data_IF_441184734763
#
_entry.id   IF_441184734763
#
_cell.length_a   1.000
_cell.length_b   1.000
_cell.length_c   1.000
_cell.angle_alpha   90.00
_cell.angle_beta   90.00
_cell.angle_gamma   90.00
#
_symmetry.space_group_name_H-M   'P 1'
#
loop_
_entity.id
_entity.type
_entity.pdbx_description
1 polymer ?
#
# COMPACT_ATOMS: atom_id res chain seq x y z
N UNK A 1 63.71 55.09 85.32
CA UNK A 1 61.66 55.22 85.13
C UNK A 1 61.40 56.00 86.28
N UNK A 2 59.83 56.44 86.03
CA UNK A 2 59.25 57.03 87.56
C UNK A 2 58.10 55.91 87.64
N UNK A 3 57.92 55.49 88.87
CA UNK A 3 57.15 54.47 89.42
C UNK A 3 55.61 54.61 88.39
N UNK A 4 54.95 55.65 88.24
CA UNK A 4 53.41 55.74 87.21
C UNK A 4 54.20 55.02 86.02
N UNK A 5 55.20 55.53 85.01
CA UNK A 5 55.25 54.75 84.28
C UNK A 5 54.93 52.74 83.86
N UNK A 6 55.87 52.58 85.04
CA UNK A 6 55.78 50.93 85.12
C UNK A 6 54.05 50.81 85.60
N UNK A 7 53.24 51.64 86.35
CA UNK A 7 52.30 50.89 86.64
C UNK A 7 51.37 51.28 85.52
N UNK A 8 51.84 52.32 84.33
CA UNK A 8 50.77 52.53 83.31
C UNK A 8 50.84 50.80 82.41
N UNK A 9 52.34 50.96 82.07
CA UNK A 9 52.67 49.59 81.11
C UNK A 9 52.21 48.51 81.67
N UNK A 10 51.96 48.41 82.91
CA UNK A 10 51.19 47.00 83.91
C UNK A 10 50.23 46.99 83.09
N UNK A 11 49.02 47.71 83.40
CA UNK A 11 47.51 48.12 83.31
C UNK A 11 47.23 47.68 81.73
N UNK A 12 47.70 48.32 81.23
CA UNK A 12 47.98 47.97 79.57
C UNK A 12 48.23 46.64 79.50
N UNK A 13 48.63 46.21 79.63
CA UNK A 13 49.49 44.99 79.41
C UNK A 13 48.50 43.98 79.94
N UNK A 14 48.50 43.73 81.19
CA UNK A 14 46.99 43.08 81.74
C UNK A 14 46.09 42.90 80.93
N UNK A 15 45.46 44.14 80.79
CA UNK A 15 44.32 44.80 79.92
C UNK A 15 44.07 44.08 78.83
N UNK A 16 45.12 44.25 77.67
CA UNK A 16 45.97 43.41 76.12
C UNK A 16 45.66 42.02 76.92
N UNK A 17 46.42 41.63 77.52
CA UNK A 17 46.36 39.62 77.68
C UNK A 17 44.87 39.41 78.36
N UNK A 18 44.52 40.28 79.26
CA UNK A 18 42.74 39.87 79.72
C UNK A 18 42.18 39.65 78.34
N UNK A 19 42.11 40.78 77.77
CA UNK A 19 40.96 41.00 76.58
C UNK A 19 41.60 39.65 75.15
N UNK A 20 42.68 39.67 75.03
CA UNK A 20 43.26 38.24 74.33
C UNK A 20 42.84 37.22 74.70
N UNK A 21 42.75 36.78 76.12
CA UNK A 21 42.37 35.57 77.25
C UNK A 21 41.06 35.34 76.87
N UNK A 22 40.31 36.31 76.83
CA UNK A 22 38.66 36.45 76.98
C UNK A 22 38.14 36.15 75.45
N UNK A 23 38.84 36.49 74.51
CA UNK A 23 38.82 36.07 72.98
C UNK A 23 39.14 35.04 72.55
N UNK A 24 40.43 34.79 73.19
CA UNK A 24 40.63 33.00 72.84
C UNK A 24 40.05 31.75 73.87
N UNK A 25 39.17 32.11 75.39
CA UNK A 25 38.71 31.49 75.76
C UNK A 25 37.00 31.14 75.12
N UNK A 26 36.61 32.50 74.65
CA UNK A 26 35.43 32.57 74.05
C UNK A 26 35.47 31.85 72.47
N UNK A 27 36.04 32.60 71.41
CA UNK A 27 35.86 32.28 70.27
C UNK A 27 36.67 31.20 69.93
N UNK A 28 37.96 30.54 70.27
CA UNK A 28 38.76 28.86 70.35
C UNK A 28 39.83 29.10 69.20
N UNK A 29 39.44 29.60 68.09
CA UNK A 29 39.81 29.67 66.64
C UNK A 29 39.63 30.38 65.84
N UNK A 30 40.23 31.72 65.37
CA UNK A 30 39.77 31.79 63.83
C UNK A 30 39.36 33.70 63.72
N UNK A 31 38.40 34.28 63.18
CA UNK A 31 37.96 35.62 63.06
C UNK A 31 38.18 36.26 64.05
N UNK A 32 37.59 36.11 65.17
CA UNK A 32 37.64 36.83 66.43
C UNK A 32 39.36 37.62 66.89
N UNK A 33 39.73 35.90 66.91
CA UNK A 33 40.78 36.06 67.30
C UNK A 33 41.66 37.05 66.66
N UNK A 34 42.06 36.78 65.38
CA UNK A 34 42.23 38.10 64.29
C UNK A 34 42.06 39.67 64.55
N UNK A 35 41.13 39.53 64.63
CA UNK A 35 40.62 40.83 64.58
C UNK A 35 40.84 41.47 66.16
N UNK A 36 40.57 40.62 67.15
CA UNK A 36 41.19 40.60 68.73
C UNK A 36 42.66 41.37 68.86
N UNK A 37 43.60 40.67 67.68
CA UNK A 37 44.72 40.77 67.63
C UNK A 37 44.93 42.03 66.86
N UNK A 38 44.59 42.38 65.96
CA UNK A 38 44.76 43.58 64.78
C UNK A 38 43.68 44.93 65.86
N UNK A 39 42.73 44.55 66.70
CA UNK A 39 42.43 45.54 67.58
C UNK A 39 43.39 45.69 68.66
N UNK A 40 44.02 44.99 68.78
CA UNK A 40 44.99 45.55 69.79
C UNK A 40 46.23 46.04 69.34
N UNK A 41 46.71 45.79 68.38
CA UNK A 41 47.77 45.99 67.64
C UNK A 41 47.57 47.83 67.29
N UNK A 42 46.19 47.78 66.84
CA UNK A 42 45.50 49.20 66.58
C UNK A 42 45.86 49.81 67.93
N UNK A 43 45.38 49.64 69.04
CA UNK A 43 44.84 50.47 69.82
C UNK A 43 46.24 50.64 70.89
N UNK A 44 46.61 49.74 70.91
CA UNK A 44 48.03 49.44 72.07
C UNK A 44 49.29 50.36 71.83
N UNK A 45 49.95 50.41 70.68
CA UNK A 45 50.86 50.80 70.29
C UNK A 45 50.66 52.54 69.88
N UNK A 46 49.93 53.29 69.80
CA UNK A 46 49.15 55.06 69.69
C UNK A 46 48.94 54.55 71.51
N UNK A 47 48.78 54.40 71.70
CA UNK A 47 47.83 54.82 73.50
C UNK A 47 49.57 54.79 74.30
N UNK A 48 50.08 53.71 73.60
CA UNK A 48 51.75 53.71 74.66
C UNK A 48 52.29 54.81 74.10
N UNK A 49 52.38 55.04 72.58
CA UNK A 49 52.98 56.27 71.98
C UNK A 49 52.70 57.81 72.27
N UNK A 50 51.68 57.55 72.47
CA UNK A 50 50.69 59.18 73.13
C UNK A 50 51.27 59.38 74.63
N UNK A 51 51.05 58.42 75.29
CA UNK A 51 51.60 58.60 76.75
C UNK A 51 53.18 58.83 76.85
N UNK A 52 54.20 58.15 75.84
CA UNK A 52 55.17 58.55 76.25
C UNK A 52 55.54 60.36 76.15
N UNK A 53 54.90 60.82 74.59
CA UNK A 53 55.30 61.67 73.85
C UNK A 53 54.02 63.08 75.04
N UNK A 54 53.43 62.73 75.85
CA UNK A 54 52.67 63.60 76.92
C UNK A 54 53.47 63.74 78.01
N UNK A 55 54.56 63.10 78.27
CA UNK A 55 55.36 63.12 79.68
C UNK A 55 56.78 63.52 78.89
N UNK A 56 57.23 63.29 77.87
CA UNK A 56 58.59 64.21 77.66
C UNK A 56 58.51 65.12 77.05
N UNK A 57 57.17 65.64 76.63
CA UNK A 57 57.25 66.76 75.74
C UNK A 57 57.10 66.69 74.23
N UNK A 58 56.51 66.88 73.42
CA UNK A 58 56.44 67.23 72.13
C UNK A 58 57.14 67.87 71.59
N UNK A 59 58.34 66.97 71.15
CA UNK A 59 59.20 67.91 70.28
C UNK A 59 58.76 67.29 69.04
N UNK A 60 59.41 68.01 67.79
CA UNK A 60 59.17 68.23 66.53
C UNK A 60 59.82 66.31 66.26
N UNK A 61 60.74 65.98 66.83
CA UNK A 61 61.62 64.78 66.56
C UNK A 61 60.58 63.92 66.95
N UNK A 62 60.59 64.04 68.37
CA UNK A 62 59.58 62.87 69.26
C UNK A 62 58.58 62.25 68.19
N UNK A 63 57.48 63.16 68.02
CA UNK A 63 56.35 63.50 67.34
C UNK A 63 57.10 62.47 66.11
N UNK A 64 57.97 62.96 64.97
CA UNK A 64 57.46 62.75 64.10
C UNK A 64 58.39 61.24 63.75
N UNK A 65 58.95 60.50 64.87
CA UNK A 65 59.77 59.24 65.28
C UNK A 65 58.11 58.29 65.70
N UNK A 66 57.54 59.18 66.79
CA UNK A 66 55.97 58.31 67.12
C UNK A 66 55.49 57.53 65.63
N UNK A 67 55.36 58.84 64.37
CA UNK A 67 54.68 58.50 63.35
C UNK A 67 54.99 57.20 62.84
N UNK A 68 56.47 57.71 62.33
CA UNK A 68 57.23 56.83 61.76
C UNK A 68 57.07 54.88 61.71
N UNK A 69 56.50 54.83 63.28
CA UNK A 69 56.81 53.76 63.96
C UNK A 69 55.33 53.15 63.92
N UNK A 70 54.06 54.50 64.74
CA UNK A 70 52.84 53.72 64.88
C UNK A 70 52.54 53.52 63.76
N UNK A 71 52.69 54.35 62.49
CA UNK A 71 51.88 54.58 60.88
C UNK A 71 51.99 52.89 60.33
N UNK A 72 53.66 52.74 60.13
CA UNK A 72 53.49 51.22 59.36
C UNK A 72 53.40 50.33 59.74
N UNK A 73 53.19 50.16 61.34
CA UNK A 73 52.36 49.35 62.19
C UNK A 73 51.07 48.71 61.59
N UNK A 74 50.29 50.15 61.90
CA UNK A 74 48.54 50.09 61.63
C UNK A 74 48.22 49.50 60.19
N UNK A 75 49.09 50.55 59.14
CA UNK A 75 49.33 50.18 57.70
C UNK A 75 49.51 48.60 57.54
N UNK A 76 49.89 47.56 58.73
CA UNK A 76 50.09 46.16 58.20
C UNK A 76 49.38 45.65 58.63
N UNK A 77 48.38 45.91 60.12
CA UNK A 77 47.46 45.24 60.59
C UNK A 77 46.28 45.15 59.85
N UNK A 78 46.29 46.74 58.86
CA UNK A 78 45.31 46.75 57.86
C UNK A 78 45.02 45.77 57.06
N UNK A 79 46.17 45.34 56.08
CA UNK A 79 46.79 45.20 54.66
C UNK A 79 46.58 43.51 55.58
N UNK A 80 47.10 43.16 56.65
CA UNK A 80 46.42 41.79 57.79
C UNK A 80 45.45 41.46 57.61
N UNK A 81 43.96 42.34 57.85
CA UNK A 81 42.94 42.38 58.30
C UNK A 81 42.38 41.90 56.92
N UNK A 82 43.14 42.75 55.90
CA UNK A 82 42.53 42.83 54.49
C UNK A 82 42.56 41.39 53.67
N UNK A 83 43.69 40.72 54.04
CA UNK A 83 44.11 39.97 53.23
C UNK A 83 43.62 38.82 54.05
N UNK A 84 43.54 38.19 55.33
CA UNK A 84 42.54 37.48 56.00
C UNK A 84 41.71 36.74 56.73
N UNK A 85 40.71 38.45 56.40
CA UNK A 85 39.43 38.50 56.82
C UNK A 85 38.46 39.15 55.57
N UNK A 86 38.96 39.99 55.31
CA UNK A 86 38.04 40.89 54.65
C UNK A 86 37.94 40.31 52.94
N UNK A 87 39.22 39.80 52.03
CA UNK A 87 39.61 39.19 50.70
C UNK A 87 38.76 37.88 51.00
N UNK A 88 39.02 36.91 52.17
CA UNK A 88 38.16 35.80 52.08
C UNK A 88 36.53 35.49 52.28
N UNK A 89 36.38 36.79 53.04
CA UNK A 89 34.67 36.99 53.18
C UNK A 89 33.93 37.65 51.82
N UNK A 90 34.81 38.49 51.36
CA UNK A 90 34.44 38.96 49.72
C UNK A 90 34.11 37.97 48.82
N UNK A 91 35.37 36.88 48.57
CA UNK A 91 35.54 36.32 47.76
C UNK A 91 34.21 35.12 48.28
N UNK A 92 33.92 35.33 49.48
CA UNK A 92 32.49 33.94 49.43
C UNK A 92 31.22 34.71 49.11
N UNK A 93 31.09 36.10 49.42
CA UNK A 93 29.81 36.87 49.02
C UNK A 93 29.65 36.85 47.54
N UNK A 94 31.02 37.00 46.77
CA UNK A 94 30.72 36.43 45.18
C UNK A 94 30.21 35.56 45.13
N UNK A 95 30.76 34.58 45.63
CA UNK A 95 30.55 33.01 44.92
C UNK A 95 29.19 32.60 45.52
N UNK A 96 28.50 33.82 46.74
CA UNK A 96 27.21 33.40 47.01
C UNK A 96 26.37 34.09 45.88
N UNK A 97 26.77 34.95 45.59
CA UNK A 97 25.98 36.23 44.61
C UNK A 97 26.05 35.38 42.93
N UNK A 98 26.88 34.93 42.59
CA UNK A 98 27.25 34.71 41.30
C UNK A 98 26.31 32.90 41.28
N UNK A 99 26.52 32.33 42.35
CA UNK A 99 25.22 30.76 42.89
C UNK A 99 23.78 31.63 42.49
N UNK A 100 23.15 32.59 43.12
CA UNK A 100 22.25 32.58 43.04
C UNK A 100 21.41 33.41 41.87
N UNK A 101 22.48 34.71 41.50
CA UNK A 101 22.40 35.42 40.15
C UNK A 101 22.30 34.87 38.75
N UNK A 102 23.06 33.60 38.77
CA UNK A 102 23.44 32.89 37.35
C UNK A 102 23.03 31.42 37.85
N UNK A 103 23.70 30.45 38.57
CA UNK A 103 23.28 29.31 38.37
C UNK A 103 22.18 28.87 38.98
N UNK A 104 21.44 29.33 39.81
CA UNK A 104 20.08 29.34 40.55
C UNK A 104 18.81 29.65 39.44
N UNK A 105 19.23 30.84 38.81
CA UNK A 105 18.40 31.49 37.71
C UNK A 105 18.80 30.74 36.29
N UNK A 106 19.51 30.08 35.98
CA UNK A 106 19.77 29.49 34.87
C UNK A 106 18.71 27.75 34.83
N UNK A 107 18.95 27.18 36.44
CA UNK A 107 17.65 25.74 36.79
C UNK A 107 17.01 26.48 36.78
N UNK A 108 16.37 27.58 37.16
CA UNK A 108 14.89 27.85 36.81
C UNK A 108 14.63 28.26 36.02
N UNK A 109 15.09 28.88 34.73
CA UNK A 109 14.90 28.64 33.13
C UNK A 109 14.62 27.68 32.48
N UNK A 110 16.08 26.67 32.72
CA UNK A 110 15.67 25.02 32.10
C UNK A 110 14.80 24.12 32.73
N UNK A 111 14.13 24.96 34.02
CA UNK A 111 13.25 23.75 34.51
C UNK A 111 11.68 24.38 33.72
N UNK A 112 11.81 25.55 33.70
CA UNK A 112 10.66 26.40 33.42
C UNK A 112 10.51 26.01 31.87
N UNK A 113 12.08 26.32 30.58
CA UNK A 113 11.41 26.24 29.98
C UNK A 113 11.05 24.09 29.48
N UNK A 114 11.45 23.47 30.40
CA UNK A 114 10.91 22.06 30.33
C UNK A 114 9.33 21.76 30.64
N UNK A 115 8.54 22.94 31.83
CA UNK A 115 7.71 22.55 32.00
C UNK A 115 6.90 22.48 30.94
N UNK A 116 7.09 23.90 29.84
CA UNK A 116 6.00 23.83 28.86
C UNK A 116 6.71 22.81 27.77
N UNK A 117 7.78 22.00 27.52
CA UNK A 117 7.96 21.40 26.56
C UNK A 117 9.19 21.47 25.63
N UNK A 118 9.93 22.99 26.04
CA UNK A 118 10.60 23.43 25.37
C UNK A 118 11.83 22.50 25.02
N UNK A 119 12.52 22.37 24.02
CA UNK A 119 14.18 21.77 24.12
C UNK A 119 14.96 22.99 24.34
N UNK A 120 15.78 22.21 25.60
CA UNK A 120 16.73 22.88 26.85
C UNK A 120 18.03 22.57 26.26
N UNK A 121 18.74 22.98 26.41
CA UNK A 121 20.29 23.08 25.72
C UNK A 121 21.17 23.00 27.87
N UNK A 122 22.04 21.99 27.57
CA UNK A 122 22.47 21.32 29.04
C UNK A 122 22.97 22.76 29.89
N UNK A 123 22.65 23.03 31.15
CA UNK A 123 23.19 24.23 31.59
C UNK A 123 24.43 23.42 31.96
N UNK A 124 25.52 24.68 32.29
CA UNK A 124 26.59 24.33 32.87
C UNK A 124 27.05 24.79 33.98
N UNK A 125 27.43 24.82 35.72
CA UNK A 125 27.44 25.20 36.44
C UNK A 125 28.71 25.92 36.72
N UNK A 126 28.67 27.43 36.63
CA UNK A 126 30.09 27.78 36.57
C UNK A 126 30.94 28.63 37.74
N UNK A 127 30.18 27.82 39.03
CA UNK A 127 30.50 28.36 40.57
C UNK A 127 31.81 27.47 40.89
N UNK A 128 32.83 27.96 40.98
CA UNK A 128 34.56 27.40 41.60
C UNK A 128 34.45 27.11 42.77
N UNK A 129 35.09 25.74 43.44
CA UNK A 129 35.14 25.69 44.44
C UNK A 129 35.74 26.94 45.86
N UNK A 130 35.68 27.26 46.42
CA UNK A 130 36.60 28.09 47.47
C UNK A 130 37.67 27.51 48.05
N UNK A 131 39.09 28.07 48.15
CA UNK A 131 40.42 27.62 49.06
C UNK A 131 39.84 27.23 50.60
N UNK A 132 39.86 26.15 50.93
CA UNK A 132 39.12 26.14 52.27
C UNK A 132 40.04 25.33 53.24
N UNK A 133 41.12 25.95 52.94
CA UNK A 133 42.42 25.07 53.82
C UNK A 133 42.62 25.66 55.13
N UNK A 134 42.19 26.49 55.53
CA UNK A 134 41.73 27.17 56.65
C UNK A 134 41.14 26.39 58.13
N UNK A 135 41.33 26.39 59.19
CA UNK A 135 41.02 25.60 59.91
C UNK A 135 40.18 27.33 61.21
N UNK A 136 39.47 27.60 60.26
CA UNK A 136 38.91 28.58 60.93
C UNK A 136 37.53 28.41 60.79
N UNK A 137 36.78 29.91 61.55
CA UNK A 137 35.33 29.63 61.05
C UNK A 137 34.78 30.15 59.38
N UNK A 138 35.72 31.02 59.13
CA UNK A 138 36.14 31.64 57.47
C UNK A 138 36.27 29.82 56.55
N UNK A 139 37.47 28.90 57.89
CA UNK A 139 37.89 27.73 56.60
C UNK A 139 36.23 27.11 56.35
N UNK A 140 35.69 26.95 58.10
CA UNK A 140 34.22 26.38 57.60
C UNK A 140 33.19 26.80 56.81
N UNK A 141 33.16 27.63 57.00
CA UNK A 141 32.19 28.59 56.05
C UNK A 141 32.73 27.92 54.70
N UNK A 142 33.86 28.04 54.01
CA UNK A 142 34.16 27.95 52.63
C UNK A 142 33.58 26.09 52.22
N UNK A 143 34.09 25.55 53.36
CA UNK A 143 33.97 24.41 53.25
C UNK A 143 32.09 24.15 53.06
N UNK A 144 31.51 24.50 54.06
CA UNK A 144 29.84 24.54 53.69
C UNK A 144 29.49 25.21 52.30
N UNK A 145 29.80 26.60 51.74
CA UNK A 145 30.02 26.58 50.53
C UNK A 145 30.19 25.55 49.34
N UNK A 146 31.40 25.02 49.55
CA UNK A 146 31.75 24.16 48.78
C UNK A 146 31.30 22.78 48.66
N UNK A 147 30.35 22.41 49.61
CA UNK A 147 28.99 21.70 49.65
C UNK A 147 28.04 22.07 48.76
N UNK A 148 27.52 23.27 49.03
CA UNK A 148 26.77 23.59 48.18
C UNK A 148 26.50 23.54 46.99
N UNK A 149 28.19 23.97 46.82
CA UNK A 149 28.33 23.94 44.83
C UNK A 149 28.76 22.58 44.77
N UNK A 150 28.95 21.80 45.64
CA UNK A 150 29.48 20.29 45.13
C UNK A 150 27.39 19.55 44.95
N UNK A 151 26.44 19.61 45.84
CA UNK A 151 25.44 19.40 45.40
C UNK A 151 24.68 19.92 44.48
N UNK A 152 24.78 21.72 43.77
CA UNK A 152 24.26 22.41 42.40
C UNK A 152 24.83 21.52 41.62
N UNK A 153 26.12 20.90 41.04
CA UNK A 153 27.09 19.99 40.44
C UNK A 153 26.00 18.92 40.17
N UNK A 154 25.58 17.87 41.24
CA UNK A 154 24.52 16.98 41.13
C UNK A 154 23.42 17.09 40.88
N UNK A 155 23.00 18.16 40.95
CA UNK A 155 21.22 18.69 40.43
C UNK A 155 21.72 18.75 39.23
N UNK A 156 23.06 19.93 38.61
CA UNK A 156 23.23 20.04 36.79
C UNK A 156 23.28 18.96 36.09
N UNK A 157 24.15 17.97 36.98
CA UNK A 157 24.23 16.77 36.20
C UNK A 157 22.93 15.72 36.54
N UNK A 158 22.02 15.60 37.23
CA UNK A 158 21.18 15.03 36.94
C UNK A 158 19.86 15.66 35.88
N UNK A 159 19.67 17.02 35.68
CA UNK A 159 18.96 17.71 34.84
C UNK A 159 19.67 17.23 33.26
N UNK A 160 21.12 17.28 33.29
CA UNK A 160 21.61 17.53 31.88
C UNK A 160 21.28 15.29 31.64
N UNK A 161 21.26 14.71 32.61
CA UNK A 161 20.77 13.49 32.43
C UNK A 161 19.16 13.20 31.95
N UNK A 162 18.60 14.28 32.76
CA UNK A 162 16.95 14.57 32.48
C UNK A 162 16.42 15.07 30.84
N UNK A 163 17.16 16.21 30.59
CA UNK A 163 17.03 16.89 29.37
C UNK A 163 17.89 15.64 28.00
N UNK A 164 18.74 15.30 28.18
CA UNK A 164 19.30 14.28 27.00
C UNK A 164 18.38 13.37 27.16
N UNK A 165 17.74 12.68 28.17
CA UNK A 165 16.92 11.47 28.11
C UNK A 165 15.15 11.88 26.87
N UNK A 166 14.82 13.10 27.47
CA UNK A 166 13.64 13.52 27.10
C UNK A 166 14.31 13.97 25.21
N UNK A 167 15.19 14.02 25.07
CA UNK A 167 15.54 14.54 23.63
C UNK A 167 15.55 13.37 23.03
N UNK A 168 16.02 12.22 23.55
CA UNK A 168 16.38 10.66 22.99
C UNK A 168 14.96 10.42 22.65
N UNK A 169 13.94 10.08 23.44
CA UNK A 169 12.59 10.00 23.54
C UNK A 169 11.90 10.63 22.59
N UNK A 170 12.10 12.59 22.61
CA UNK A 170 11.73 13.14 21.38
C UNK A 170 11.89 12.36 20.18
N UNK A 171 12.85 12.56 20.01
CA UNK A 171 13.75 12.40 18.50
C UNK A 171 12.94 10.82 18.32
N UNK A 172 12.89 9.74 19.05
CA UNK A 172 12.38 8.31 18.47
C UNK A 172 10.66 8.69 18.17
N UNK A 173 10.63 9.86 18.73
CA UNK A 173 9.13 9.60 18.68
C UNK A 173 8.30 10.35 17.16
N UNK A 174 9.48 11.70 17.42
CA UNK A 174 9.54 11.99 15.86
C UNK A 174 9.87 10.92 14.92
N UNK A 175 10.61 10.88 14.72
CA UNK A 175 11.02 9.04 13.69
C UNK A 175 9.55 8.30 13.62
N UNK A 176 8.88 8.02 14.28
CA UNK A 176 7.35 7.51 14.27
C UNK A 176 6.46 7.92 13.88
N UNK A 177 6.57 9.16 13.88
CA UNK A 177 5.58 10.19 13.01
C UNK A 177 5.74 10.50 11.86
N UNK A 178 7.41 10.28 11.48
CA UNK A 178 7.76 10.55 10.33
C UNK A 178 7.52 9.19 9.50
N UNK A 179 6.93 7.76 10.13
CA UNK A 179 6.63 6.50 9.57
C UNK A 179 8.00 5.34 9.54
N UNK A 180 8.81 6.18 10.43
CA UNK A 180 10.29 5.23 10.29
C UNK A 180 9.86 4.30 11.83
N UNK A 181 9.78 3.59 11.27
CA UNK A 181 9.55 2.29 12.70
C UNK A 181 10.40 1.61 12.58
N UNK A 182 11.17 1.73 12.64
CA UNK A 182 12.82 0.98 12.31
C UNK A 182 13.56 1.30 13.39
N UNK A 183 13.20 2.64 14.35
CA UNK A 183 14.07 2.92 15.35
C UNK A 183 13.75 1.89 16.41
N UNK A 184 14.89 1.85 17.25
CA UNK A 184 14.78 0.87 18.10
C UNK A 184 14.91 1.77 19.67
N UNK A 185 13.34 1.75 20.04
CA UNK A 185 13.49 2.94 21.26
C UNK A 185 13.90 1.64 22.79
N UNK A 186 14.89 1.59 23.78
CA UNK A 186 14.57 0.48 24.51
C UNK A 186 14.54 1.71 25.95
N UNK A 187 13.40 1.27 26.64
CA UNK A 187 13.34 2.14 28.17
C UNK A 187 14.60 1.86 29.07
N UNK A 188 14.53 2.80 29.37
CA UNK A 188 15.99 3.14 30.48
C UNK A 188 15.83 1.92 31.36
N UNK A 189 14.63 1.97 32.15
CA UNK A 189 14.31 0.90 33.43
C UNK A 189 12.71 0.37 33.15
N UNK A 190 12.15 -0.84 34.21
CA UNK A 190 11.01 -1.20 34.09
C UNK A 190 9.81 -0.08 34.35
N UNK A 191 10.53 1.44 35.19
CA UNK A 191 9.69 2.24 35.49
C UNK A 191 10.04 3.41 34.71
N UNK A 192 10.30 3.06 33.66
CA UNK A 192 10.37 4.52 32.84
C UNK A 192 9.01 4.41 31.84
N UNK A 193 8.14 5.51 32.37
CA UNK A 193 6.79 5.77 32.11
C UNK A 193 7.15 6.40 30.08
N UNK A 194 7.87 6.97 29.89
CA UNK A 194 7.64 7.57 29.05
C UNK A 194 8.68 6.96 27.51
N UNK A 195 9.22 5.91 28.11
CA UNK A 195 10.17 5.13 27.15
C UNK A 195 8.96 3.64 27.39
N UNK A 196 9.13 3.37 28.12
CA UNK A 196 7.80 2.26 27.66
C UNK A 196 6.38 2.86 26.81
N UNK A 197 6.03 3.81 26.97
CA UNK A 197 5.00 4.08 26.13
C UNK A 197 5.25 3.92 24.87
N UNK A 198 6.79 5.03 24.54
CA UNK A 198 6.65 4.75 23.32
C UNK A 198 7.35 3.65 22.18
N UNK A 199 7.86 2.92 22.96
CA UNK A 199 7.94 1.40 22.82
C UNK A 199 6.55 0.48 22.56
N UNK A 200 5.51 0.92 23.09
CA UNK A 200 4.66 0.43 23.18
C UNK A 200 3.74 1.06 21.64
N UNK A 201 3.88 2.30 21.52
CA UNK A 201 3.23 2.67 20.18
C UNK A 201 3.94 2.43 19.06
N UNK A 202 5.35 1.92 19.09
CA UNK A 202 6.54 1.49 17.85
C UNK A 202 6.10 -0.03 17.77
N UNK A 203 5.54 -0.94 18.73
CA UNK A 203 5.31 -2.11 18.54
C UNK A 203 3.86 -1.53 18.02
N UNK A 204 3.15 -1.35 18.16
CA UNK A 204 1.32 -0.66 17.96
C UNK A 204 1.15 -0.50 16.04
N UNK A 205 1.85 0.31 16.05
CA UNK A 205 2.51 0.46 14.48
C UNK A 205 2.88 -0.22 13.93
N UNK A 206 4.06 -1.03 14.09
CA UNK A 206 4.51 -2.16 13.73
C UNK A 206 3.78 -3.37 12.95
N UNK A 207 3.34 -3.69 14.53
CA UNK A 207 2.09 -5.06 13.95
C UNK A 207 1.22 -4.35 13.09
N UNK A 208 0.13 -3.35 12.71
CA UNK A 208 -0.60 -2.76 12.29
C UNK A 208 0.25 -2.54 10.33
N UNK A 209 1.21 -2.44 11.04
CA UNK A 209 2.03 -2.13 9.02
C UNK A 209 2.37 -3.53 8.63
N UNK A 210 3.27 -4.98 9.76
CA UNK A 210 2.92 -5.74 9.34
C UNK A 210 1.57 -6.62 8.58
N UNK A 211 0.71 -6.40 9.43
CA UNK A 211 -0.93 -6.39 9.00
C UNK A 211 -0.89 -6.11 7.67
N UNK A 212 -0.96 -4.73 7.36
CA UNK A 212 -1.03 -3.73 6.33
C UNK A 212 -0.04 -5.13 5.04
N UNK A 213 1.37 -5.13 5.23
CA UNK A 213 2.14 -6.03 4.38
C UNK A 213 1.23 -7.16 3.83
N UNK A 214 1.00 -7.95 5.21
CA UNK A 214 0.51 -9.13 4.71
C UNK A 214 -1.04 -9.38 3.63
N UNK A 215 -1.72 -8.20 4.11
CA UNK A 215 -2.56 -7.71 2.89
C UNK A 215 -2.27 -7.09 1.59
N UNK A 216 -1.59 -6.59 1.92
CA UNK A 216 -0.95 -6.05 0.52
C UNK A 216 -0.88 -7.68 -0.41
N UNK A 217 0.22 -8.39 0.12
CA UNK A 217 0.90 -9.42 -0.63
C UNK A 217 -0.27 -10.91 -0.53
N UNK A 218 -1.50 -10.11 -0.36
CA UNK A 218 -3.22 -10.76 -0.73
C UNK A 218 -3.56 -11.61 0.42
N UNK A 219 -2.55 -12.15 1.09
CA UNK A 219 -2.67 -13.00 2.92
C UNK A 219 -3.79 -12.67 3.51
N UNK A 220 -5.23 -12.39 3.29
CA UNK A 220 -6.36 -12.40 4.29
C UNK A 220 -6.68 -13.13 5.15
N UNK A 221 -5.66 -14.45 5.55
CA UNK A 221 -5.51 -15.12 7.07
C UNK A 221 -5.29 -14.16 8.21
N UNK A 222 -4.69 -13.18 7.84
CA UNK A 222 -3.99 -12.19 8.99
C UNK A 222 -5.44 -11.31 9.89
N UNK A 223 -5.62 -11.20 10.66
CA UNK A 223 -5.83 -10.56 11.69
C UNK A 223 -5.89 -9.47 12.36
N UNK A 224 -6.73 -8.29 12.24
CA UNK A 224 -5.94 -7.34 13.06
C UNK A 224 -6.95 -7.58 14.30
N UNK A 225 -6.48 -7.07 15.31
CA UNK A 225 -6.78 -7.93 16.45
C UNK A 225 -6.82 -6.10 17.67
N UNK A 226 -8.12 -5.20 17.57
CA UNK A 226 -8.33 -4.36 18.28
C UNK A 226 -7.71 -3.89 19.52
N UNK A 227 -6.71 -3.42 20.07
CA UNK A 227 -6.40 -3.36 21.74
C UNK A 227 -7.35 -3.16 22.29
N UNK A 228 -7.94 -2.05 21.90
CA UNK A 228 -9.46 -1.88 22.87
C UNK A 228 -10.39 -1.09 21.93
N UNK A 229 -11.68 -0.39 22.85
CA UNK A 229 -12.95 -0.40 21.91
C UNK A 229 -12.72 0.79 21.45
N UNK A 230 -11.66 1.80 21.76
CA UNK A 230 -11.41 3.22 21.50
C UNK A 230 -10.36 3.19 19.82
N UNK A 231 -9.83 1.67 19.93
CA UNK A 231 -8.59 1.51 18.80
C UNK A 231 -9.42 1.96 17.07
N UNK A 232 -8.81 2.69 16.65
CA UNK A 232 -9.56 3.35 15.69
C UNK A 232 -8.75 2.87 14.48
N UNK A 233 -7.61 2.59 14.95
CA UNK A 233 -7.07 2.43 13.40
C UNK A 233 -6.98 0.69 13.54
N UNK A 234 -7.28 -0.14 14.82
CA UNK A 234 -7.16 -1.81 14.54
C UNK A 234 -9.04 -2.27 13.94
N UNK A 235 -9.95 -1.39 14.52
CA UNK A 235 -10.78 -1.17 13.94
C UNK A 235 -10.82 -1.20 12.66
N UNK A 236 -10.36 -0.02 12.09
CA UNK A 236 -10.42 0.62 10.71
C UNK A 236 -9.98 -0.55 9.66
N UNK A 237 -8.73 -1.60 10.16
CA UNK A 237 -8.10 -2.44 9.61
C UNK A 237 -8.65 -3.85 9.59
N UNK A 238 -9.44 -4.25 10.48
CA UNK A 238 -10.35 -5.37 10.76
C UNK A 238 -11.42 -5.08 9.86
N UNK A 239 -11.65 -3.90 10.02
CA UNK A 239 -12.73 -3.54 8.69
C UNK A 239 -12.88 -3.87 7.26
N UNK A 240 -11.44 -3.25 6.95
CA UNK A 240 -11.16 -3.28 5.96
C UNK A 240 -10.85 -4.70 5.41
N UNK A 241 -10.05 -5.88 6.20
CA UNK A 241 -9.88 -7.42 6.21
C UNK A 241 -11.19 -7.95 5.92
N UNK A 242 -12.17 -7.88 7.06
CA UNK A 242 -13.21 -8.48 7.18
C UNK A 242 -14.18 -7.89 5.01
N UNK A 243 -13.91 -7.05 5.01
CA UNK A 243 -14.34 -6.46 3.52
C UNK A 243 -13.73 -7.38 2.69
N UNK A 244 -12.30 -7.31 2.56
CA UNK A 244 -11.77 -8.10 1.16
C UNK A 244 -12.27 -9.46 1.81
N UNK A 245 -11.68 -10.08 2.83
CA UNK A 245 -12.52 -11.57 2.53
C UNK A 245 -13.66 -11.40 2.13
N UNK A 246 -14.78 -11.04 2.05
CA UNK A 246 -15.93 -11.00 1.82
C UNK A 246 -16.17 -10.96 0.26
N UNK A 247 -15.11 -10.06 -0.44
CA UNK A 247 -14.84 -9.58 -1.90
C UNK A 247 -13.91 -11.46 -2.27
N UNK A 248 -13.19 -11.69 -1.87
CA UNK A 248 -12.56 -12.73 -2.12
C UNK A 248 -13.53 -14.25 -2.06
N UNK A 249 -14.36 -14.49 -0.80
CA UNK A 249 -15.43 -15.70 -0.98
C UNK A 249 -16.55 -15.46 -2.30
N UNK A 250 -17.10 -13.97 -2.24
CA UNK A 250 -17.89 -13.84 -3.57
C UNK A 250 -17.04 -14.13 -4.94
N UNK A 251 -16.17 -14.03 -5.27
CA UNK A 251 -15.21 -13.82 -6.28
C UNK A 251 -14.83 -15.14 -6.68
N UNK A 252 -14.41 -16.66 -5.47
CA UNK A 252 -14.61 -18.03 -5.33
C UNK A 252 -16.08 -18.43 -5.67
N UNK A 253 -16.66 -17.89 -5.11
CA UNK A 253 -18.69 -18.69 -5.04
C UNK A 253 -18.55 -18.36 -6.91
N UNK A 254 -18.51 -16.73 -7.13
CA UNK A 254 -19.01 -16.87 -9.29
C UNK A 254 -17.49 -17.55 -9.98
N UNK A 255 -16.67 -17.74 -9.83
CA UNK A 255 -15.35 -18.61 -10.16
C UNK A 255 -16.13 -20.29 -10.02
N UNK A 256 -16.41 -20.41 -9.40
CA UNK A 256 -17.41 -22.22 -9.12
C UNK A 256 -18.81 -22.06 -9.64
N UNK A 257 -19.01 -21.02 -10.60
CA UNK A 257 -20.13 -20.76 -11.17
C UNK A 257 -21.66 -20.27 -10.60
N UNK A 258 -21.64 -20.34 -9.34
CA UNK A 258 -23.00 -19.48 -8.27
C UNK A 258 -22.76 -17.97 -8.65
N UNK A 259 -23.18 -17.74 -9.30
CA UNK A 259 -23.76 -16.09 -9.70
C UNK A 259 -24.98 -15.98 -8.91
N UNK A 260 -25.66 -16.95 -8.31
CA UNK A 260 -26.51 -16.18 -7.23
C UNK A 260 -26.01 -15.88 -5.97
N UNK A 261 -24.75 -15.17 -5.90
CA UNK A 261 -24.17 -14.53 -4.47
C UNK A 261 -24.47 -13.33 -4.96
N UNK A 262 -24.98 -12.58 -3.67
CA UNK A 262 -25.28 -11.07 -3.57
C UNK A 262 -24.37 -10.17 -2.66
N UNK A 263 -23.44 -9.74 -3.80
CA UNK A 263 -22.48 -8.60 -3.47
C UNK A 263 -23.52 -7.43 -3.13
N UNK A 264 -23.29 -6.79 -1.96
CA UNK A 264 -23.85 -5.38 -1.95
C UNK A 264 -22.38 -4.56 -1.82
N UNK A 265 -22.44 -3.34 -2.56
CA UNK A 265 -21.46 -2.16 -2.26
C UNK A 265 -21.66 -1.35 -1.09
N UNK A 266 -20.26 -1.00 -0.09
CA UNK A 266 -20.58 -0.86 1.36
C UNK A 266 -21.03 0.79 1.38
N UNK A 267 -20.47 1.33 0.09
CA UNK A 267 -20.86 2.67 0.04
C UNK A 267 -21.38 3.34 -1.60
N UNK A 268 -21.31 4.57 -2.04
CA UNK A 268 -21.78 5.17 -3.38
C UNK A 268 -20.26 5.08 -3.87
N UNK A 269 -19.16 5.11 -2.81
CA UNK A 269 -17.05 5.19 -2.89
C UNK A 269 -17.29 3.81 -3.77
N UNK A 270 -18.12 2.66 -2.99
CA UNK A 270 -17.31 1.35 -3.46
C UNK A 270 -17.16 0.74 -4.83
N UNK A 271 -15.96 1.04 -5.38
CA UNK A 271 -15.70 0.53 -6.27
C UNK A 271 -15.47 -0.77 -6.89
N UNK A 272 -14.97 -1.06 -5.81
CA UNK A 272 -14.66 -3.00 -6.05
C UNK A 272 -16.00 -3.79 -5.73
N UNK A 273 -16.81 -3.25 -4.99
CA UNK A 273 -18.50 -3.56 -4.83
C UNK A 273 -19.28 -3.26 -6.34
N UNK A 274 -19.14 -1.98 -6.17
CA UNK A 274 -19.96 -1.75 -7.47
C UNK A 274 -19.40 -2.51 -8.60
N UNK A 275 -18.00 -3.27 -9.11
CA UNK A 275 -17.14 -3.91 -10.10
C UNK A 275 -18.09 -5.26 -10.01
N UNK A 276 -17.89 -5.63 -9.00
CA UNK A 276 -18.48 -7.38 -8.69
C UNK A 276 -19.85 -7.37 -8.87
N UNK A 277 -21.19 -6.74 -9.01
CA UNK A 277 -22.23 -6.57 -9.07
C UNK A 277 -22.73 -6.56 -10.73
N UNK A 278 -21.86 -5.73 -11.30
CA UNK A 278 -21.53 -5.23 -12.57
C UNK A 278 -21.38 -6.53 -13.08
N UNK A 279 -20.26 -7.15 -12.51
CA UNK A 279 -19.46 -8.89 -13.49
C UNK A 279 -20.19 -10.04 -13.24
N UNK A 280 -21.20 -10.09 -11.99
CA UNK A 280 -21.95 -10.60 -11.53
C UNK A 280 -23.75 -10.82 -12.56
N UNK A 281 -23.35 -9.44 -12.48
CA UNK A 281 -25.09 -9.56 -13.94
C UNK A 281 -24.45 -10.03 -15.31
N UNK A 282 -23.11 -9.65 -15.61
CA UNK A 282 -23.07 -9.71 -17.09
C UNK A 282 -22.64 -11.37 -17.28
N UNK A 283 -22.43 -12.07 -16.47
CA UNK A 283 -21.59 -13.40 -16.23
C UNK A 283 -23.09 -13.98 -15.97
N UNK A 284 -24.56 -12.94 -15.40
CA UNK A 284 -25.61 -14.18 -15.50
C UNK A 284 -26.43 -14.04 -16.95
N UNK A 285 -26.24 -12.69 -17.83
CA UNK A 285 -26.77 -12.61 -18.66
C UNK A 285 -26.17 -13.29 -20.13
N UNK A 286 -24.84 -13.49 -19.86
CA UNK A 286 -24.39 -14.57 -20.54
C UNK A 286 -24.74 -15.99 -20.88
N UNK A 287 -24.62 -16.48 -19.18
CA UNK A 287 -25.77 -17.98 -19.35
C UNK A 287 -26.54 -17.89 -19.48
N UNK A 288 -27.59 -16.63 -19.62
CA UNK A 288 -28.66 -16.94 -20.15
C UNK A 288 -28.71 -17.04 -21.15
N UNK A 289 -28.12 -16.00 -22.13
CA UNK A 289 -28.28 -16.09 -23.56
C UNK A 289 -27.36 -17.74 -23.98
N UNK A 290 -26.37 -18.49 -23.92
CA UNK A 290 -25.63 -19.16 -23.68
C UNK A 290 -26.67 -20.50 -23.56
N UNK A 291 -27.65 -20.67 -22.65
CA UNK A 291 -28.37 -21.84 -22.32
C UNK A 291 -29.93 -21.72 -23.32
N UNK A 292 -30.52 -20.22 -23.91
CA UNK A 292 -31.40 -20.41 -25.07
C UNK A 292 -30.27 -20.50 -25.95
N UNK A 293 -29.69 -20.22 -26.63
CA UNK A 293 -29.27 -20.28 -27.62
C UNK A 293 -28.54 -21.79 -27.73
N UNK A 294 -28.57 -22.77 -26.77
CA UNK A 294 -28.78 -24.14 -26.60
C UNK A 294 -29.85 -24.18 -26.51
N UNK A 295 -31.14 -24.51 -26.36
CA UNK A 295 -32.43 -24.84 -26.49
C UNK A 295 -32.64 -24.56 -28.23
N UNK A 296 -32.46 -23.40 -28.74
CA UNK A 296 -32.56 -22.86 -30.19
C UNK A 296 -31.95 -24.07 -31.10
N UNK A 297 -31.05 -24.40 -30.62
CA UNK A 297 -30.13 -25.36 -31.51
C UNK A 297 -30.63 -26.41 -31.34
N UNK A 298 -30.89 -27.38 -29.79
CA UNK A 298 -31.57 -28.19 -29.65
C UNK A 298 -33.19 -28.54 -30.61
N UNK A 299 -33.60 -27.32 -31.22
CA UNK A 299 -35.44 -27.33 -31.24
C UNK A 299 -34.72 -27.54 -32.83
N UNK A 300 -33.95 -26.77 -33.70
CA UNK A 300 -33.60 -26.89 -34.70
C UNK A 300 -32.68 -28.50 -35.39
N UNK A 301 -32.28 -28.82 -34.25
CA UNK A 301 -31.62 -30.10 -34.42
C UNK A 301 -32.60 -31.05 -34.66
N UNK A 302 -33.68 -31.30 -33.82
CA UNK A 302 -35.13 -32.01 -34.07
C UNK A 302 -35.37 -31.81 -35.02
N UNK A 303 -35.51 -30.61 -35.93
CA UNK A 303 -35.89 -30.64 -37.42
C UNK A 303 -35.66 -31.21 -38.50
N UNK A 304 -34.07 -30.85 -38.33
CA UNK A 304 -33.29 -31.46 -39.01
C UNK A 304 -33.35 -32.96 -39.25
N UNK A 305 -33.17 -33.46 -38.11
CA UNK A 305 -33.99 -34.64 -37.78
C UNK A 305 -35.15 -35.43 -38.54
N UNK A 306 -35.97 -34.57 -38.13
CA UNK A 306 -37.51 -34.99 -38.87
C UNK A 306 -37.61 -34.55 -40.26
N UNK A 307 -36.61 -33.85 -40.90
CA UNK A 307 -36.76 -33.17 -42.64
C UNK A 307 -36.00 -34.55 -43.32
N UNK A 308 -34.48 -34.89 -42.54
CA UNK A 308 -34.18 -36.54 -42.53
C UNK A 308 -34.58 -37.49 -42.92
N UNK A 309 -35.08 -37.58 -42.05
CA UNK A 309 -36.56 -38.60 -41.86
C UNK A 309 -37.24 -38.73 -42.76
N UNK A 310 -37.74 -37.99 -43.52
CA UNK A 310 -38.99 -37.29 -44.43
C UNK A 310 -38.03 -38.06 -45.82
N UNK A 311 -37.04 -37.08 -46.08
CA UNK A 311 -36.15 -37.22 -47.03
C UNK A 311 -35.86 -38.87 -46.99
N UNK A 312 -35.49 -39.25 -46.54
CA UNK A 312 -34.90 -40.82 -46.51
C UNK A 312 -36.54 -41.63 -47.13
N UNK A 313 -37.32 -40.88 -46.39
CA UNK A 313 -38.49 -41.86 -46.95
C UNK A 313 -38.96 -41.73 -48.26
N UNK A 314 -39.29 -40.46 -48.91
CA UNK A 314 -39.24 -40.01 -50.26
C UNK A 314 -38.38 -40.43 -51.16
N UNK A 315 -36.87 -40.22 -50.30
CA UNK A 315 -36.17 -41.01 -51.22
C UNK A 315 -36.18 -42.40 -51.24
N UNK A 316 -36.66 -43.44 -50.62
CA UNK A 316 -37.34 -44.76 -50.86
C UNK A 316 -38.50 -44.44 -52.13
N UNK A 317 -39.30 -43.87 -51.84
CA UNK A 317 -40.09 -44.13 -52.89
C UNK A 317 -39.86 -43.53 -54.23
N UNK A 318 -39.01 -42.53 -54.50
CA UNK A 318 -38.07 -42.09 -55.75
C UNK A 318 -37.67 -43.39 -56.24
N UNK A 319 -37.08 -44.26 -55.23
CA UNK A 319 -36.29 -45.74 -56.06
C UNK A 319 -37.42 -46.19 -56.70
N UNK A 320 -38.30 -46.68 -56.22
CA UNK A 320 -39.29 -47.44 -56.19
C UNK A 320 -40.05 -46.82 -57.45
N UNK A 321 -40.48 -45.63 -57.93
CA UNK A 321 -40.95 -45.05 -59.19
C UNK A 321 -39.87 -45.12 -60.23
N UNK A 322 -38.44 -45.01 -60.40
CA UNK A 322 -37.06 -45.54 -61.00
C UNK A 322 -37.33 -46.89 -61.44
N UNK A 323 -37.44 -47.83 -60.68
CA UNK A 323 -37.98 -49.29 -60.83
C UNK A 323 -39.06 -49.48 -61.55
N UNK A 324 -40.00 -48.76 -61.92
CA UNK A 324 -41.30 -48.75 -62.22
C UNK A 324 -40.95 -47.94 -63.70
N UNK A 325 -40.22 -46.82 -63.98
CA UNK A 325 -39.69 -45.97 -64.90
C UNK A 325 -39.07 -47.26 -65.72
N UNK A 326 -38.12 -47.94 -65.03
CA UNK A 326 -36.90 -48.84 -65.70
C UNK A 326 -38.22 -49.99 -66.22
N UNK A 327 -38.82 -50.69 -65.95
CA UNK A 327 -39.56 -51.51 -66.26
C UNK A 327 -40.73 -51.87 -67.19
N UNK A 328 -41.28 -50.26 -67.53
CA UNK A 328 -41.92 -49.25 -68.08
C UNK A 328 -41.16 -49.12 -69.51
N UNK A 329 -39.77 -48.71 -69.32
CA UNK A 329 -38.95 -48.51 -70.48
C UNK A 329 -38.58 -50.02 -71.17
N UNK A 330 -38.42 -51.30 -70.66
CA UNK A 330 -38.27 -52.75 -70.71
C UNK A 330 -39.33 -53.19 -71.47
N UNK A 331 -40.67 -52.99 -71.05
CA UNK A 331 -41.92 -53.17 -72.23
C UNK A 331 -42.04 -52.44 -73.21
N UNK A 332 -41.73 -50.71 -73.47
CA UNK A 332 -41.49 -50.03 -74.58
C UNK A 332 -40.94 -50.72 -75.26
N UNK A 333 -39.70 -51.19 -74.95
CA UNK A 333 -38.67 -51.93 -76.06
C UNK A 333 -39.19 -53.07 -76.47
N UNK A 334 -39.30 -53.63 -76.16
CA UNK A 334 -40.33 -55.39 -76.28
C UNK A 334 -41.42 -54.99 -77.18
N UNK A 335 -42.05 -54.41 -76.33
CA UNK A 335 -43.24 -53.66 -77.59
C UNK A 335 -43.08 -53.08 -79.22
N UNK A 336 -41.44 -52.60 -78.88
CA UNK A 336 -41.44 -51.43 -80.21
C UNK A 336 -40.72 -52.55 -81.24
N UNK A 337 -39.74 -53.37 -80.49
CA UNK A 337 -39.44 -54.83 -80.93
C UNK A 337 -40.43 -55.75 -81.96
N UNK A 338 -41.40 -56.01 -81.15
CA UNK A 338 -42.57 -56.49 -81.89
C UNK A 338 -42.99 -55.46 -82.81
N UNK A 339 -43.68 -54.57 -82.72
CA UNK A 339 -44.04 -53.91 -83.88
C UNK A 339 -43.29 -53.64 -85.23
N UNK A 340 -42.18 -53.66 -85.00
CA UNK A 340 -41.11 -54.14 -86.19
C UNK A 340 -40.88 -54.89 -86.89
N UNK A 341 -41.01 -56.45 -85.88
CA UNK A 341 -41.38 -57.45 -86.70
C UNK A 341 -42.50 -57.28 -87.42
N UNK A 342 -43.88 -56.93 -86.73
CA UNK A 342 -45.14 -57.12 -87.40
C UNK A 342 -45.26 -56.32 -88.66
N UNK A 343 -44.20 -55.43 -88.58
CA UNK A 343 -44.37 -54.43 -89.68
C UNK A 343 -43.44 -55.14 -91.05
N UNK A 344 -42.20 -55.32 -90.75
CA UNK A 344 -41.75 -56.40 -91.71
C UNK A 344 -42.54 -57.65 -92.15
N UNK A 345 -43.68 -58.31 -90.98
CA UNK A 345 -44.40 -59.16 -91.57
C UNK A 345 -45.40 -58.52 -92.86
N UNK A 346 -45.79 -57.26 -92.72
CA UNK A 346 -47.27 -56.29 -93.27
C UNK A 346 -46.29 -56.17 -94.46
N UNK A 347 -44.58 -55.80 -94.55
CA UNK A 347 -44.38 -55.29 -96.11
C UNK A 347 -44.14 -56.39 -96.66
N UNK A 348 -44.17 -57.79 -96.00
CA UNK A 348 -43.37 -59.07 -96.91
C UNK A 348 -45.20 -59.55 -97.18
N UNK A 349 -46.07 -59.20 -96.86
CA UNK A 349 -47.52 -59.46 -97.46
C UNK A 349 -48.34 -58.78 -98.37
N UNK A 350 -47.91 -57.48 -98.05
CA UNK A 350 -47.76 -56.64 -99.23
C UNK A 350 -47.30 -56.61 -100.93
N UNK A 351 -45.74 -57.11 -100.71
CA UNK A 351 -45.44 -57.24 -101.31
C UNK A 351 -45.68 -58.83 -102.00
N UNK A 352 -46.06 -59.88 -101.19
CA UNK A 352 -46.80 -60.50 -102.01
C UNK A 352 -47.78 -60.71 -102.54
N UNK A 353 -48.96 -59.63 -102.14
CA UNK A 353 -50.23 -59.04 -102.59
C UNK A 353 -49.76 -58.04 -104.36
N UNK A 354 -48.65 -57.80 -104.00
CA UNK A 354 -48.30 -56.75 -105.25
C UNK A 354 -47.89 -58.02 -106.27
N UNK A 355 -47.34 -58.97 -105.97
CA UNK A 355 -46.88 -60.24 -106.77
C UNK A 355 -48.40 -60.44 -107.62
N UNK A 356 -49.09 -61.39 -106.46
CA UNK A 356 -50.32 -61.78 -107.07
C UNK A 356 -51.32 -61.15 -108.02
N UNK A 357 -50.96 -59.72 -107.43
CA UNK A 357 -51.96 -58.40 -108.44
C UNK A 357 -51.32 -58.33 -109.92
N UNK A 358 -49.96 -58.72 -110.52
CA UNK A 358 -49.25 -58.70 -111.43
C UNK A 358 -49.60 -59.85 -111.87
N UNK A 359 -49.30 -61.62 -111.58
CA UNK A 359 -49.85 -62.64 -112.30
C UNK A 359 -51.22 -62.14 -112.34
N UNK A 360 -52.31 -61.87 -111.34
CA UNK A 360 -53.72 -61.17 -112.25
C UNK A 360 -54.01 -60.81 -113.30
N UNK A 361 -53.08 -59.61 -113.09
CA UNK A 361 -53.09 -58.34 -114.12
C UNK A 361 -52.42 -59.27 -115.77
N UNK A 362 -51.44 -60.04 -116.05
CA UNK A 362 -50.78 -60.91 -116.93
C UNK A 362 -52.13 -62.28 -117.25
N UNK A 363 -52.66 -62.34 -116.16
CA UNK A 363 -53.77 -63.37 -116.85
C UNK A 363 -55.15 -62.59 -117.05
N UNK A 364 -55.41 -61.49 -116.82
CA UNK A 364 -56.35 -60.14 -117.39
C UNK A 364 -55.85 -60.28 -118.90
N UNK A 365 -54.92 -59.78 -119.19
CA UNK A 365 -54.23 -59.45 -120.45
C UNK A 365 -54.22 -60.44 -121.42
N UNK A 366 -53.87 -61.90 -121.03
CA UNK A 366 -54.24 -62.97 -121.45
C UNK A 366 -55.44 -63.35 -121.61
N UNK A 367 -56.28 -62.88 -121.18
CA UNK A 367 -57.50 -63.10 -121.47
C UNK A 367 -58.29 -62.17 -122.44
N UNK A 368 -57.75 -61.05 -122.39
CA UNK A 368 -57.84 -60.02 -123.43
C UNK A 368 -57.25 -59.91 -124.73
N UNK A 369 -56.27 -60.07 -124.78
CA UNK A 369 -55.89 -60.76 -126.29
C UNK A 369 -56.25 -62.29 -126.68
N UNK A 370 -56.92 -63.51 -125.91
CA UNK A 370 -57.96 -64.08 -126.26
C UNK A 370 -59.35 -63.53 -127.19
N UNK A 371 -59.73 -62.97 -126.06
CA UNK A 371 -61.09 -61.80 -126.73
C UNK A 371 -60.51 -61.40 -127.71
N UNK A 372 -59.97 -60.52 -127.92
CA UNK A 372 -59.45 -60.22 -129.29
C UNK A 372 -59.32 -60.95 -130.39
N UNK A 373 -58.67 -62.19 -130.47
CA UNK A 373 -58.48 -63.23 -130.96
C UNK A 373 -60.00 -63.73 -131.56
N UNK A 374 -60.72 -64.18 -130.84
CA UNK A 374 -62.37 -64.49 -131.02
C UNK A 374 -62.86 -63.51 -131.23
N UNK A 375 -62.66 -62.25 -131.38
CA UNK A 375 -63.25 -60.98 -132.12
C UNK A 375 -62.94 -60.94 -133.54
N UNK A 376 -61.82 -61.37 -134.35
CA UNK A 376 -61.39 -61.48 -135.13
C UNK A 376 -61.91 -62.65 -135.68
N UNK A 377 -61.61 -63.80 -135.39
CA UNK A 377 -62.29 -65.24 -135.94
C UNK A 377 -63.79 -64.57 -136.13
N UNK A 378 -64.28 -64.22 -135.13
CA UNK A 378 -66.22 -63.87 -135.56
C UNK A 378 -66.16 -62.95 -136.71
N UNK A 379 -65.25 -61.91 -136.80
CA UNK A 379 -65.26 -60.31 -137.91
C UNK A 379 -65.06 -61.64 -138.97
N UNK A 380 -64.18 -62.20 -139.05
CA UNK A 380 -63.82 -63.26 -140.21
C UNK A 380 -65.03 -64.46 -140.63
N UNK A 381 -65.11 -65.18 -139.97
CA UNK A 381 -66.63 -65.62 -140.45
C UNK A 381 -68.03 -64.68 -140.68
N UNK A 382 -68.01 -63.76 -139.92
CA UNK A 382 -69.05 -63.07 -140.53
C UNK A 382 -68.49 -62.11 -142.26
N UNK A 383 -67.18 -62.16 -142.71
CA UNK A 383 -67.20 -61.81 -144.01
C UNK A 383 -67.48 -63.10 -144.75
N UNK A 384 -66.80 -64.31 -144.36
CA UNK A 384 -66.89 -65.43 -145.14
C UNK A 384 -68.74 -65.62 -144.85
N UNK A 385 -69.47 -65.38 -143.89
CA UNK A 385 -70.70 -65.38 -144.33
C UNK A 385 -71.27 -64.46 -145.16
N UNK A 386 -70.72 -63.42 -145.19
CA UNK A 386 -71.18 -62.05 -146.43
C UNK A 386 -70.68 -63.04 -147.73
N UNK A 387 -70.03 -63.21 -148.09
CA UNK A 387 -68.71 -63.50 -149.61
C UNK A 387 -69.99 -64.86 -149.85
N UNK A 388 -70.43 -65.82 -148.93
CA UNK A 388 -71.21 -66.94 -148.65
C UNK A 388 -72.62 -66.64 -149.14
N UNK A 389 -73.29 -65.52 -148.97
CA UNK A 389 -74.19 -65.09 -149.00
C UNK A 389 -74.21 -64.45 -150.89
N UNK A 390 -73.18 -63.89 -150.53
CA UNK A 390 -73.09 -63.13 -151.98
C UNK A 390 -72.78 -64.62 -153.02
N UNK A 391 -72.39 -65.44 -153.00
CA UNK A 391 -71.94 -66.44 -153.88
C UNK A 391 -72.98 -67.56 -154.11
N UNK A 392 -74.10 -67.14 -153.18
CA UNK A 392 -75.52 -67.91 -152.82
C UNK A 392 -76.44 -67.28 -153.83
N UNK A 393 -76.19 -66.20 -154.22
CA UNK A 393 -77.27 -65.34 -154.78
C UNK A 393 -76.80 -65.22 -156.15
N UNK A 394 -75.31 -65.18 -156.56
CA UNK A 394 -74.87 -65.35 -157.71
C UNK A 394 -74.73 -66.96 -158.54
N UNK A 395 -74.99 -67.38 -157.54
CA UNK A 395 -75.53 -69.24 -157.85
C UNK A 395 -77.03 -69.05 -158.50
N UNK A 396 -78.02 -68.04 -157.59
CA UNK A 396 -79.22 -67.84 -157.90
C UNK A 396 -79.56 -67.12 -159.31
N UNK A 397 -78.62 -65.94 -159.40
CA UNK A 397 -79.02 -65.67 -160.95
C UNK A 397 -78.92 -66.41 -162.59
N UNK A 398 -78.21 -67.85 -161.99
CA UNK A 398 -77.71 -69.02 -163.07
C UNK A 398 -79.24 -70.00 -163.20
N UNK A 399 -79.90 -69.82 -162.58
CA UNK A 399 -81.19 -71.10 -162.43
C UNK A 399 -82.24 -70.28 -162.98
N UNK A 400 -82.24 -68.87 -163.68
CA UNK A 400 -83.51 -68.54 -164.12
C UNK A 400 -83.03 -68.43 -165.95
#
# INVERSE_FOLDING_TARGET
MSPEYIIFSVAVAFGVVAFLVTIYLVYRRGIAIRLGWVVVGCVVPPTVAAFVLGKEGISPVTAAVAVAIVVPIIIALVLLMVRQIIAPARQMAATAEQIAARDLAELSRVAAALAVGERVEPMNAHTQPLGAGRDDELGDLARAFNRMIASLGEVDDAFKRMTGYLSDVSGSVESIAQGDLSVRIAARSDRDILGTAAVRMAAYLNEMAAVADRVAQGDLSVRARPRSERDVLGEAFARMIHYLHTMADAADAIAQGNLAVSVRPQSSLDVLGAAFVRMSGNLKEMASATREGSHSMSAATAEILAAVSQHTASANEQSAAVHQVTATVDEVRAASEQTAEKAGEVAQMAQGSVRVSQEGTQSVEAILRGMTEIRERVAAIAQDVLALSAQSQQIGEIIR
#
